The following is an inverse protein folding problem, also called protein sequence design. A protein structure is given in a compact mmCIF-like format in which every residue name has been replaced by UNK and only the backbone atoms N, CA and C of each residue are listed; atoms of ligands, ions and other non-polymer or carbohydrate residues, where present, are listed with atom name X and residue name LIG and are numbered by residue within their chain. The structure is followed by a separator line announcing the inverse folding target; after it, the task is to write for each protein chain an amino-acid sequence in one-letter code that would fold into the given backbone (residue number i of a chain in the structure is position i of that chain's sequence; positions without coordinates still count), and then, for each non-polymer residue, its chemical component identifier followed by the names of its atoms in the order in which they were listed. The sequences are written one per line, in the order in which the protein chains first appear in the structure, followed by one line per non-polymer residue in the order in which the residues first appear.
data_IF_626301234798
#
_entry.id   IF_626301234798
#
_cell.length_a   1.000
_cell.length_b   1.000
_cell.length_c   1.000
_cell.angle_alpha   90.00
_cell.angle_beta   90.00
_cell.angle_gamma   90.00
#
_symmetry.space_group_name_H-M   'P 1'
#
loop_
_entity.id
_entity.type
_entity.pdbx_description
1 polymer ?
#
# COMPACT_ATOMS: atom_id res chain seq x y z
N UNK A 1 1.99 16.66 -5.09
CA UNK A 1 0.37 16.41 -4.63
C UNK A 1 -0.64 17.19 -5.39
N UNK A 2 -0.92 16.57 -6.49
CA UNK A 2 -1.87 17.71 -7.18
C UNK A 2 -3.46 17.22 -7.02
N UNK A 3 -3.43 15.92 -6.53
CA UNK A 3 -5.33 15.46 -5.74
C UNK A 3 -5.12 16.54 -4.33
N UNK A 4 -4.46 16.30 -3.01
CA UNK A 4 -5.15 17.17 -2.54
C UNK A 4 -5.09 18.67 -2.74
N UNK A 5 -4.47 19.27 -3.64
CA UNK A 5 -4.06 20.59 -4.16
C UNK A 5 -6.04 20.80 -4.70
N UNK A 6 -6.16 20.08 -5.31
CA UNK A 6 -7.91 20.07 -6.36
C UNK A 6 -8.40 20.19 -4.72
N UNK A 7 -8.53 18.88 -3.94
CA UNK A 7 -9.60 19.18 -3.15
C UNK A 7 -9.98 19.98 -2.39
N UNK A 8 -8.46 20.47 -1.99
CA UNK A 8 -8.35 22.28 -0.76
C UNK A 8 -9.13 23.19 -1.94
N UNK A 9 -8.56 23.21 -3.05
CA UNK A 9 -8.65 24.24 -4.06
C UNK A 9 -7.80 25.62 -3.43
N UNK A 10 -6.66 25.00 -3.21
CA UNK A 10 -5.61 25.52 -2.73
C UNK A 10 -3.79 25.06 -2.85
N UNK A 11 -3.18 25.87 -3.12
CA UNK A 11 -1.51 25.48 -3.10
C UNK A 11 -1.51 24.52 -1.44
N UNK A 12 -0.14 23.28 -1.58
CA UNK A 12 -0.81 22.52 -0.69
C UNK A 12 0.89 22.44 -0.10
N UNK A 13 1.12 22.63 1.11
CA UNK A 13 2.65 22.38 1.92
C UNK A 13 2.77 20.68 2.42
N UNK A 14 4.04 20.88 2.37
CA UNK A 14 4.45 19.34 3.60
C UNK A 14 3.54 19.13 4.64
N UNK A 15 3.31 20.37 5.39
CA UNK A 15 2.52 19.99 6.35
C UNK A 15 0.97 20.06 6.24
N UNK A 16 0.30 20.52 5.18
CA UNK A 16 -1.20 19.77 4.52
C UNK A 16 -1.15 18.03 4.22
N UNK A 17 0.37 17.84 3.57
CA UNK A 17 0.38 16.48 2.92
C UNK A 17 0.41 15.11 4.67
N UNK A 18 1.32 15.53 5.49
CA UNK A 18 1.67 15.24 6.86
C UNK A 18 0.36 15.47 7.55
N UNK A 19 -0.82 15.95 7.61
CA UNK A 19 -2.01 16.21 8.30
C UNK A 19 -2.93 15.68 7.71
N UNK A 20 -2.90 15.02 5.86
CA UNK A 20 -3.64 14.32 5.58
C UNK A 20 -3.59 12.98 5.88
N UNK A 21 -2.17 12.58 5.56
CA UNK A 21 -1.73 11.07 6.14
C UNK A 21 -1.81 10.93 7.82
N UNK A 22 -1.57 11.98 8.54
CA UNK A 22 -1.83 11.16 10.21
C UNK A 22 -2.84 11.61 10.83
N UNK A 23 -4.16 12.60 10.44
CA UNK A 23 -5.19 12.87 10.96
C UNK A 23 -6.54 11.71 10.58
N UNK A 24 -5.74 10.77 9.61
CA UNK A 24 -7.48 9.88 10.22
C UNK A 24 -7.74 9.45 11.14
N UNK A 25 -8.83 9.94 12.16
CA UNK A 25 -9.58 9.42 13.06
C UNK A 25 -10.80 8.94 12.56
N UNK A 26 -11.39 7.95 13.53
CA UNK A 26 -12.66 7.08 13.31
C UNK A 26 -13.93 7.99 13.12
N UNK A 27 -13.63 8.78 13.30
CA UNK A 27 -14.68 10.06 12.90
C UNK A 27 -14.77 9.97 11.36
N UNK A 28 -13.28 10.30 10.59
CA UNK A 28 -13.02 10.30 9.27
C UNK A 28 -13.63 9.23 8.40
N UNK A 29 -14.22 8.12 8.54
CA UNK A 29 -14.67 7.17 8.18
C UNK A 29 -15.49 6.96 7.69
N UNK A 30 -16.53 6.80 6.69
CA UNK A 30 -17.56 6.78 5.76
C UNK A 30 -18.69 6.24 7.19
N UNK A 31 -19.56 6.04 7.33
CA UNK A 31 -20.60 5.13 8.14
C UNK A 31 -20.72 3.85 7.26
N UNK A 32 -20.56 4.14 5.89
CA UNK A 32 -21.36 2.81 4.89
C UNK A 32 -19.69 2.61 4.31
N UNK A 33 -18.95 2.14 5.52
CA UNK A 33 -17.88 1.40 4.24
C UNK A 33 -18.31 0.08 4.43
N UNK A 34 -18.24 -0.35 3.19
CA UNK A 34 -18.99 -1.74 2.58
C UNK A 34 -18.04 -2.04 1.79
N UNK A 35 -17.30 -3.75 2.63
CA UNK A 35 -16.88 -4.46 1.08
C UNK A 35 -17.33 -4.70 -0.35
N UNK A 36 -16.72 -4.98 -1.02
CA UNK A 36 -17.18 -5.07 -2.43
C UNK A 36 -18.09 -6.69 -2.50
N UNK A 37 -18.79 -6.66 -3.05
CA UNK A 37 -20.10 -8.17 -2.97
C UNK A 37 -18.71 -9.53 -3.52
N UNK A 38 -18.68 -10.15 -2.48
CA UNK A 38 -17.95 -11.46 -2.56
C UNK A 38 -16.72 -11.34 -1.89
N UNK A 39 -15.98 -10.20 -1.70
CA UNK A 39 -14.76 -10.13 -1.15
C UNK A 39 -14.61 -10.89 0.14
N UNK A 40 -15.80 -10.74 1.02
CA UNK A 40 -15.66 -11.47 2.31
C UNK A 40 -16.00 -13.08 2.65
N UNK A 41 -16.14 -13.27 1.18
CA UNK A 41 -16.86 -14.62 1.39
C UNK A 41 -15.42 -15.69 0.89
N UNK A 42 -14.61 -14.65 -0.15
CA UNK A 42 -13.21 -14.60 -0.81
C UNK A 42 -12.78 -15.64 0.31
N UNK A 43 -12.44 -14.10 0.77
CA UNK A 43 -11.00 -14.16 2.29
C UNK A 43 -11.59 -14.88 3.42
N UNK A 44 -12.80 -15.68 3.59
CA UNK A 44 -12.76 -16.28 4.69
C UNK A 44 -12.66 -17.82 4.38
N UNK A 45 -13.09 -18.10 2.60
CA UNK A 45 -13.11 -19.37 1.94
C UNK A 45 -11.24 -19.99 1.90
N UNK A 46 -10.39 -18.73 1.96
CA UNK A 46 -8.82 -18.40 1.41
C UNK A 46 -8.19 -18.37 2.84
N UNK A 47 -8.87 -17.79 4.19
CA UNK A 47 -8.56 -17.83 5.54
C UNK A 47 -7.77 -19.17 5.94
N UNK A 48 -8.20 -20.52 5.95
CA UNK A 48 -7.65 -21.71 6.64
C UNK A 48 -6.46 -22.23 5.34
N UNK A 49 -5.99 -21.67 4.65
CA UNK A 49 -4.99 -22.22 3.39
C UNK A 49 -3.90 -21.53 3.76
N UNK A 50 -4.32 -20.24 3.76
CA UNK A 50 -3.52 -18.71 3.73
C UNK A 50 -3.12 -18.27 4.96
N UNK A 51 -2.15 -17.52 4.92
CA UNK A 51 -1.59 -16.44 5.85
C UNK A 51 -2.40 -15.10 4.69
N UNK A 52 -3.02 -14.40 4.55
CA UNK A 52 -3.85 -12.95 4.38
C UNK A 52 -3.11 -11.61 4.74
N UNK A 53 -2.48 -10.96 3.52
CA UNK A 53 -2.32 -9.84 3.58
C UNK A 53 -2.84 -8.49 2.57
N UNK A 54 -2.54 -7.60 3.10
CA UNK A 54 -3.17 -5.83 2.50
C UNK A 54 -2.05 -5.15 2.26
N UNK A 55 -2.14 -4.65 1.04
CA UNK A 55 -0.82 -3.77 0.54
C UNK A 55 -1.88 -2.36 -0.05
N UNK A 56 -1.58 -1.22 0.07
CA UNK A 56 -2.25 -0.34 -0.46
C UNK A 56 -1.47 0.65 -0.54
N UNK A 57 -1.86 1.70 -0.43
CA UNK A 57 -1.47 3.46 -0.79
C UNK A 57 -1.68 3.94 -0.13
N UNK A 58 -2.74 3.58 0.45
CA UNK A 58 -3.10 4.27 2.07
C UNK A 58 -1.89 4.34 3.08
N UNK A 59 -2.35 5.04 4.00
CA UNK A 59 -1.45 4.89 5.19
C UNK A 59 -1.61 3.82 6.35
N UNK A 60 -0.73 2.94 7.06
CA UNK A 60 -1.13 1.77 7.53
C UNK A 60 -2.33 2.35 8.83
N UNK A 61 -2.34 3.52 9.05
CA UNK A 61 -3.32 3.88 9.98
C UNK A 61 -4.59 4.12 9.22
N UNK A 62 -4.87 5.09 8.36
CA UNK A 62 -6.11 4.43 7.39
C UNK A 62 -6.10 3.40 6.80
N UNK A 63 -5.49 2.16 6.43
CA UNK A 63 -5.95 1.01 6.41
C UNK A 63 -6.79 0.50 7.36
N UNK A 64 -6.18 0.52 8.36
CA UNK A 64 -6.41 -0.24 9.60
C UNK A 64 -8.07 0.31 9.59
N UNK A 65 -8.46 1.58 9.93
CA UNK A 65 -9.63 2.32 10.02
C UNK A 65 -10.56 1.90 9.13
N UNK A 66 -9.75 1.60 7.81
CA UNK A 66 -11.30 1.45 7.07
C UNK A 66 -11.80 -0.18 6.74
N UNK A 67 -10.45 -0.93 7.39
CA UNK A 67 -10.95 -2.26 7.03
C UNK A 67 -11.72 -2.67 8.53
N UNK A 68 -11.09 -1.93 10.01
CA UNK A 68 -12.05 -2.20 10.82
C UNK A 68 -13.47 -1.96 10.56
N UNK A 69 -13.75 -0.96 9.90
CA UNK A 69 -15.38 -0.03 9.80
C UNK A 69 -15.92 -1.35 8.50
N UNK A 70 -15.03 -1.76 7.83
CA UNK A 70 -15.96 -3.29 6.72
C UNK A 70 -15.57 -4.27 7.94
N UNK A 71 -15.34 -4.39 9.22
CA UNK A 71 -15.29 -5.38 9.49
C UNK A 71 -14.47 -7.00 8.85
N UNK A 72 -13.53 -6.16 8.14
CA UNK A 72 -12.57 -7.66 7.59
C UNK A 72 -11.02 -7.18 8.55
N UNK A 73 -10.51 -6.56 9.09
CA UNK A 73 -9.27 -6.15 9.78
C UNK A 73 -8.67 -7.50 10.05
N UNK A 74 -9.50 -8.61 10.91
CA UNK A 74 -9.47 -9.97 11.64
C UNK A 74 -8.81 -11.07 10.25
N UNK A 75 -9.09 -10.71 8.86
CA UNK A 75 -8.95 -11.44 7.91
C UNK A 75 -7.18 -11.38 7.67
N UNK A 76 -6.70 -10.34 7.93
CA UNK A 76 -5.53 -9.88 7.62
C UNK A 76 -4.32 -10.17 8.70
N UNK A 77 -3.35 -10.45 8.62
CA UNK A 77 -2.43 -10.83 9.84
C UNK A 77 -1.30 -9.70 8.95
N UNK A 78 -1.20 -9.17 7.80
CA UNK A 78 0.01 -8.33 8.12
C UNK A 78 -0.89 -7.21 6.93
N UNK A 79 -0.48 -5.47 7.20
CA UNK A 79 -1.21 -4.39 6.52
C UNK A 79 -0.37 -3.90 6.72
N UNK A 80 0.36 -3.57 5.33
CA UNK A 80 1.24 -2.32 4.69
C UNK A 80 0.46 -1.50 4.32
N UNK A 81 0.56 -0.18 4.82
CA UNK A 81 0.40 1.06 4.32
C UNK A 81 1.78 1.64 3.59
N UNK A 82 1.29 2.65 2.33
CA UNK A 82 2.31 3.39 2.04
C UNK A 82 3.35 4.10 2.50
N UNK A 83 3.10 4.46 3.77
CA UNK A 83 3.87 5.06 4.76
C UNK A 83 5.02 4.54 5.40
N UNK A 84 4.83 3.16 5.20
CA UNK A 84 6.18 2.33 4.90
C UNK A 84 6.55 1.65 3.84
N UNK A 85 6.51 1.91 2.67
CA UNK A 85 6.97 1.75 1.77
C UNK A 85 7.74 2.98 1.15
N UNK A 86 7.40 3.92 1.74
CA UNK A 86 7.95 5.86 1.31
C UNK A 86 9.60 5.23 2.70
N UNK A 87 8.86 5.29 3.56
CA UNK A 87 10.45 5.05 4.20
C UNK A 87 11.49 4.10 3.94
N UNK A 88 11.22 2.80 3.06
CA UNK A 88 12.61 2.37 2.88
C UNK A 88 12.80 2.89 1.42
N UNK A 89 12.28 3.68 0.23
CA UNK A 89 12.98 4.83 -0.78
C UNK A 89 14.15 6.03 0.12
N UNK A 90 14.16 5.94 1.64
CA UNK A 90 15.60 6.59 1.76
C UNK A 90 16.55 6.37 2.21
N UNK A 91 17.25 5.10 0.87
CA UNK A 91 18.23 5.10 0.79
C UNK A 91 18.85 6.10 0.32
N UNK A 92 19.86 6.42 0.97
CA UNK A 92 20.77 7.75 -0.04
C UNK A 92 20.75 7.31 -1.63
N UNK A 93 20.17 8.09 -2.08
CA UNK A 93 20.33 7.92 -3.76
C UNK A 93 21.89 7.67 -3.70
N UNK A 94 22.66 7.03 -4.05
CA UNK A 94 24.44 7.60 -4.14
C UNK A 94 24.52 7.84 -5.56
N UNK A 95 25.24 8.95 -5.60
CA UNK A 95 25.63 10.10 -6.53
C UNK A 95 26.50 8.78 -7.50
N UNK A 96 26.02 8.55 -8.40
CA UNK A 96 26.84 8.73 -9.77
C UNK A 96 27.91 7.29 -9.72
N UNK A 97 27.32 6.71 -11.12
CA UNK A 97 28.19 5.28 -11.27
C UNK A 97 27.40 4.99 -12.70
N UNK A 98 28.25 4.46 -13.91
CA UNK A 98 27.69 4.29 -15.05
C UNK A 98 26.82 3.62 -15.13
N UNK A 99 25.50 3.34 -16.50
CA UNK A 99 25.27 2.40 -16.72
C UNK A 99 25.29 1.84 -17.51
N UNK A 100 25.58 0.20 -17.45
CA UNK A 100 25.69 -1.07 -17.44
C UNK A 100 25.35 -2.08 -16.34
N UNK A 101 24.55 -3.07 -17.17
CA UNK A 101 24.20 -3.90 -17.86
C UNK A 101 22.97 -4.62 -17.52
N UNK A 102 21.91 -4.79 -17.75
CA UNK A 102 20.88 -5.89 -17.77
C UNK A 102 19.77 -5.57 -18.66
N UNK A 103 19.91 -6.02 -19.89
CA UNK A 103 19.02 -6.68 -20.76
C UNK A 103 17.67 -5.41 -21.61
N UNK A 104 17.67 -4.94 -22.35
CA UNK A 104 16.77 -5.01 -23.23
C UNK A 104 16.28 -5.80 -23.61
N UNK A 105 14.69 -5.67 -23.67
CA UNK A 105 13.99 -7.29 -23.93
C UNK A 105 13.79 -7.47 -25.49
N UNK A 106 14.35 -8.39 -26.00
CA UNK A 106 13.89 -8.21 -27.89
C UNK A 106 13.04 -8.09 -28.10
N UNK A 107 13.44 -7.33 -29.44
CA UNK A 107 11.95 -6.22 -30.39
C UNK A 107 11.09 -7.61 -30.93
N UNK A 108 9.90 -7.24 -29.95
CA UNK A 108 8.74 -8.39 -30.61
C UNK A 108 7.13 -8.55 -29.30
N UNK A 109 7.46 -7.77 -28.41
CA UNK A 109 6.86 -8.10 -27.50
C UNK A 109 5.97 -6.84 -27.23
N UNK A 110 4.81 -6.66 -27.32
CA UNK A 110 4.27 -5.39 -26.80
C UNK A 110 4.10 -5.25 -25.37
N UNK A 111 4.43 -4.19 -24.78
CA UNK A 111 4.16 -3.67 -23.69
C UNK A 111 3.15 -3.22 -23.42
N UNK A 112 2.19 -4.12 -23.07
CA UNK A 112 0.93 -3.38 -22.21
C UNK A 112 1.32 -4.21 -20.63
N UNK A 113 2.04 -3.45 -19.68
CA UNK A 113 2.20 -3.64 -18.52
C UNK A 113 2.43 -2.19 -17.74
N UNK A 114 0.94 -2.05 -16.56
CA UNK A 114 0.57 -1.82 -15.97
C UNK A 114 1.45 -2.10 -14.45
N UNK A 115 3.05 -1.74 -14.46
CA UNK A 115 3.86 -1.98 -13.33
C UNK A 115 3.02 -1.82 -11.54
N UNK A 116 2.93 -3.36 -11.75
CA UNK A 116 2.53 -3.34 -10.01
C UNK A 116 3.58 -2.73 -9.02
N UNK A 117 3.67 -2.18 -8.27
CA UNK A 117 4.64 -1.96 -6.91
C UNK A 117 4.82 -3.45 -6.50
N UNK A 118 6.11 -3.04 -7.03
CA UNK A 118 6.70 -4.28 -6.13
C UNK A 118 6.98 -4.56 -4.60
N UNK A 119 6.13 -5.56 -4.09
CA UNK A 119 5.99 -6.14 -3.02
C UNK A 119 7.25 -6.83 -3.05
N UNK A 120 8.01 -7.03 -2.21
CA UNK A 120 9.12 -8.03 -2.25
C UNK A 120 8.46 -8.93 -0.41
N UNK A 121 8.67 -10.12 -0.85
CA UNK A 121 8.21 -10.92 0.43
C UNK A 121 8.88 -10.55 1.74
N UNK A 122 8.45 -10.97 2.54
CA UNK A 122 9.10 -10.90 3.89
C UNK A 122 9.88 -11.82 3.89
N UNK A 123 10.71 -12.00 4.70
CA UNK A 123 12.24 -12.93 4.61
C UNK A 123 11.61 -13.92 6.01
N UNK A 124 11.05 -14.68 6.32
CA UNK A 124 10.40 -15.75 7.59
C UNK A 124 11.70 -15.76 8.39
N UNK A 125 11.92 -14.72 9.20
CA UNK A 125 12.87 -15.49 10.06
C UNK A 125 12.46 -16.57 11.20
N UNK A 126 13.66 -18.15 10.84
CA UNK A 126 13.09 -19.40 11.78
C UNK A 126 13.75 -18.90 13.50
N UNK A 127 12.55 -19.53 13.66
CA UNK A 127 12.84 -20.18 15.05
C UNK A 127 12.92 -21.41 15.40
N UNK A 128 14.70 -20.96 15.59
CA UNK A 128 15.11 -22.66 16.07
C UNK A 128 14.86 -22.33 17.64
N UNK A 129 14.37 -24.05 18.09
CA UNK A 129 14.58 -24.26 19.38
C UNK A 129 15.49 -23.81 20.60
#
# INVERSE_FOLDING_TARGET
MIMLARMLERPVGTADVVAYHEEPGRASVPEAVRPYPGIRAALAALRPHVALAVCTGASTRAAELLLDAADLVDFFSIIVGGDQIERSSRIPRASSGPAESWASPPPGVPTSETRPPTCSRPRAAAHTR
#
